data_IF_895599382344
#
_entry.id   IF_895599382344
#
_cell.length_a   1.000
_cell.length_b   1.000
_cell.length_c   1.000
_cell.angle_alpha   90.00
_cell.angle_beta   90.00
_cell.angle_gamma   90.00
#
_symmetry.space_group_name_H-M   'P 1'
#
loop_
_entity.id
_entity.type
_entity.pdbx_description
1 polymer ?
#
# COMPACT_ATOMS: atom_id res chain seq x y z
N UNK A 1 13.80 -10.53 6.72
CA UNK A 1 12.42 -9.96 5.76
C UNK A 1 12.80 -9.30 5.48
N UNK A 2 11.92 -8.65 4.33
CA UNK A 2 12.18 -7.92 2.99
C UNK A 2 11.19 -6.68 3.68
N UNK A 3 11.43 -5.35 4.38
CA UNK A 3 10.85 -4.60 5.04
C UNK A 3 9.73 -4.20 3.79
N UNK A 4 8.64 -3.60 4.37
CA UNK A 4 7.26 -3.42 3.54
C UNK A 4 7.69 -1.98 3.15
N UNK A 5 6.79 -1.73 1.55
CA UNK A 5 7.28 -0.59 0.70
C UNK A 5 5.88 0.44 1.00
N UNK A 6 6.32 1.92 1.36
CA UNK A 6 5.20 2.86 1.39
C UNK A 6 4.69 3.24 0.25
N UNK A 7 3.77 3.78 0.39
CA UNK A 7 3.14 4.24 -0.79
C UNK A 7 2.18 6.08 -0.40
N UNK A 8 2.73 6.85 -1.28
CA UNK A 8 2.76 8.38 -0.86
C UNK A 8 3.10 9.16 0.50
N UNK A 9 4.29 8.41 0.49
CA UNK A 9 4.93 9.06 1.73
C UNK A 9 5.44 10.38 1.87
N UNK A 10 5.76 10.85 0.80
CA UNK A 10 6.77 11.41 0.27
C UNK A 10 7.67 11.70 0.62
N UNK A 11 8.53 10.35 1.15
CA UNK A 11 9.88 10.76 0.98
C UNK A 11 10.39 9.49 0.27
N UNK A 12 9.97 8.67 -0.08
CA UNK A 12 10.34 7.37 -1.32
C UNK A 12 9.47 7.66 -2.16
N UNK A 13 7.59 7.90 -2.12
CA UNK A 13 6.90 8.08 -3.11
C UNK A 13 6.68 9.23 -2.82
N UNK A 14 7.47 10.52 -3.55
CA UNK A 14 7.02 11.92 -4.01
C UNK A 14 5.65 12.18 -4.14
N UNK A 15 4.87 12.97 -3.44
CA UNK A 15 3.57 13.44 -3.82
C UNK A 15 3.96 13.95 -5.29
N UNK A 16 2.86 13.92 -5.91
CA UNK A 16 2.74 14.97 -7.29
C UNK A 16 2.35 15.81 -6.98
N UNK A 17 2.87 16.43 -8.15
CA UNK A 17 3.04 17.88 -8.33
C UNK A 17 2.46 18.21 -9.75
N UNK A 18 1.89 19.65 -10.28
CA UNK A 18 1.00 19.89 -11.11
C UNK A 18 1.04 21.43 -11.04
N UNK A 19 0.84 22.05 -12.42
CA UNK A 19 0.50 23.60 -12.51
C UNK A 19 -1.20 23.58 -12.52
N UNK A 20 -1.89 24.44 -11.46
CA UNK A 20 -3.15 24.81 -11.90
C UNK A 20 -3.52 25.52 -13.33
N UNK A 21 -4.54 25.03 -14.02
CA UNK A 21 -4.35 25.60 -15.31
C UNK A 21 -5.51 26.99 -15.20
N UNK A 22 -6.08 27.48 -14.06
CA UNK A 22 -7.15 28.28 -14.03
C UNK A 22 -6.65 29.62 -13.31
N UNK A 23 -5.08 29.42 -12.58
CA UNK A 23 -4.58 30.46 -12.19
C UNK A 23 -3.03 30.40 -11.55
N UNK A 24 -2.46 29.42 -12.58
CA UNK A 24 -0.94 29.23 -12.52
C UNK A 24 -0.19 28.50 -11.41
N UNK A 25 -0.70 28.76 -10.35
CA UNK A 25 -0.20 27.97 -9.05
C UNK A 25 -0.32 26.28 -9.11
N UNK A 26 1.29 26.27 -8.20
CA UNK A 26 2.16 24.87 -7.87
C UNK A 26 1.44 23.87 -6.77
N UNK A 27 -0.34 23.32 -7.22
CA UNK A 27 -0.46 22.70 -5.95
C UNK A 27 0.40 21.22 -5.90
N UNK A 28 0.55 20.90 -4.60
CA UNK A 28 0.56 19.29 -4.39
C UNK A 28 -0.92 18.28 -3.95
N UNK A 29 -0.17 17.02 -4.44
CA UNK A 29 -1.23 16.47 -4.38
C UNK A 29 -0.73 15.23 -3.29
N UNK A 30 -1.63 16.15 -2.08
CA UNK A 30 -1.45 14.88 -0.93
C UNK A 30 -1.51 13.75 -0.92
N UNK A 31 -1.56 12.57 -0.79
CA UNK A 31 -1.85 11.60 -0.93
C UNK A 31 -1.68 10.92 -1.77
N UNK A 32 -1.43 11.58 -3.16
CA UNK A 32 -1.17 10.74 -4.47
C UNK A 32 -2.82 10.12 -5.29
N UNK A 33 -3.54 11.23 -4.34
CA UNK A 33 -5.08 11.29 -5.52
C UNK A 33 -5.12 10.92 -6.78
N UNK A 34 -5.66 9.97 -7.32
CA UNK A 34 -6.12 9.88 -8.76
C UNK A 34 -5.17 9.54 -9.50
N UNK A 35 -4.08 9.24 -8.72
CA UNK A 35 -2.45 8.17 -9.51
C UNK A 35 -2.77 6.87 -9.10
N UNK A 36 -2.55 6.08 -10.92
CA UNK A 36 -2.67 4.10 -10.95
C UNK A 36 -1.73 4.46 -10.22
N UNK A 37 -1.18 3.23 -9.48
CA UNK A 37 -0.26 2.29 -9.23
C UNK A 37 -0.35 1.68 -10.00
N UNK A 38 0.94 0.89 -10.02
CA UNK A 38 1.48 -0.10 -10.39
C UNK A 38 2.65 -1.16 -9.85
N UNK A 39 2.46 -1.56 -8.81
CA UNK A 39 3.45 -2.37 -8.16
C UNK A 39 3.74 -3.62 -8.30
N UNK A 40 5.20 -3.97 -8.83
CA UNK A 40 5.53 -5.27 -9.38
C UNK A 40 6.38 -5.64 -8.31
N UNK A 41 6.53 -6.95 -7.48
CA UNK A 41 6.88 -7.46 -6.99
C UNK A 41 7.96 -8.72 -6.93
N UNK A 42 9.37 -8.24 -7.41
CA UNK A 42 10.14 -9.29 -7.45
C UNK A 42 9.99 -10.49 -6.94
N UNK A 43 9.85 -11.51 -7.11
CA UNK A 43 9.74 -12.85 -6.27
C UNK A 43 10.99 -13.62 -6.71
N UNK A 44 12.27 -14.32 -5.59
CA UNK A 44 13.00 -15.12 -5.96
C UNK A 44 11.53 -16.75 -6.21
N UNK A 45 12.65 -17.25 -7.77
CA UNK A 45 12.53 -18.66 -7.81
C UNK A 45 12.51 -19.76 -6.62
N UNK A 46 11.29 -20.17 -6.07
CA UNK A 46 11.39 -21.53 -5.08
C UNK A 46 11.27 -20.64 -3.13
N UNK A 47 11.14 -19.27 -3.35
CA UNK A 47 10.57 -18.62 -2.40
C UNK A 47 9.29 -19.17 -1.60
N UNK A 48 8.72 -19.47 -0.86
CA UNK A 48 7.79 -19.52 0.10
C UNK A 48 6.63 -18.68 -0.31
N UNK A 49 5.58 -19.17 -0.24
CA UNK A 49 4.61 -18.15 -0.58
C UNK A 49 4.59 -17.15 0.72
N UNK A 50 3.89 -15.88 -0.06
CA UNK A 50 3.75 -14.83 0.32
C UNK A 50 2.52 -14.49 0.43
N UNK A 51 2.49 -13.97 1.85
CA UNK A 51 0.57 -13.26 2.37
C UNK A 51 1.21 -11.69 2.51
N UNK A 52 0.00 -11.00 1.48
CA UNK A 52 0.41 -9.50 1.11
C UNK A 52 -1.52 -8.72 2.37
N UNK A 53 -0.64 -7.92 2.69
CA UNK A 53 -1.80 -6.90 3.20
C UNK A 53 -1.38 -5.33 3.20
N UNK A 54 -2.12 -4.55 3.13
CA UNK A 54 -2.10 -3.21 3.42
C UNK A 54 -2.59 -3.04 4.56
N UNK A 55 -1.56 -1.66 4.92
CA UNK A 55 -1.80 -0.58 6.16
C UNK A 55 -1.89 0.52 5.82
N UNK A 56 -2.95 1.47 5.91
CA UNK A 56 -3.11 2.71 6.19
C UNK A 56 -2.37 3.15 7.55
N UNK A 57 -1.70 4.38 7.49
CA UNK A 57 -0.94 4.93 8.86
C UNK A 57 -1.55 5.43 9.79
N UNK A 58 -3.07 5.82 9.17
CA UNK A 58 -3.74 6.51 9.78
C UNK A 58 -4.80 7.02 9.34
N UNK A 59 -6.24 7.08 9.81
CA UNK A 59 -7.22 7.82 9.33
C UNK A 59 -8.37 6.36 8.36
N UNK A 60 -9.58 6.92 7.55
CA UNK A 60 -10.13 5.73 7.13
C UNK A 60 -9.19 5.64 5.32
N UNK A 61 -9.38 4.27 5.12
CA UNK A 61 -8.91 4.56 3.92
C UNK A 61 -10.41 2.72 3.33
N UNK A 62 -10.88 3.23 1.98
CA UNK A 62 -11.71 2.16 1.56
C UNK A 62 -11.71 2.29 -0.08
N UNK A 63 -10.79 0.97 -0.67
CA UNK A 63 -10.92 1.18 -2.37
C UNK A 63 -10.58 -0.40 -2.61
N UNK A 64 -10.36 -0.44 -4.30
CA UNK A 64 -10.27 -1.45 -4.66
C UNK A 64 -8.77 -1.54 -5.13
N UNK A 65 -8.06 -2.88 -5.37
CA UNK A 65 -7.53 -3.34 -5.45
C UNK A 65 -7.70 -4.45 -6.88
N UNK A 66 -6.21 -4.21 -7.72
CA UNK A 66 -6.14 -5.98 -8.65
C UNK A 66 -4.87 -6.59 -8.19
N UNK A 67 -4.83 -8.01 -8.57
CA UNK A 67 -3.62 -8.46 -8.57
C UNK A 67 -3.77 -9.57 -10.05
N UNK A 68 -2.60 -9.36 -10.25
CA UNK A 68 -2.37 -10.35 -11.71
C UNK A 68 -1.15 -11.12 -11.37
N UNK A 69 -1.06 -12.09 -11.67
CA UNK A 69 -0.36 -13.22 -11.58
C UNK A 69 0.56 -13.77 -12.68
N UNK A 70 1.74 -13.45 -12.82
CA UNK A 70 2.65 -13.61 -14.22
C UNK A 70 2.06 -12.73 -15.31
N UNK A 71 2.39 -13.04 -17.12
CA UNK A 71 1.87 -12.73 -17.75
C UNK A 71 0.49 -13.26 -18.11
N UNK A 72 -0.34 -13.87 -17.23
CA UNK A 72 -1.16 -14.35 -17.70
C UNK A 72 -2.39 -13.21 -17.99
N UNK A 73 -3.54 -13.47 -18.89
CA UNK A 73 -5.02 -12.34 -19.00
C UNK A 73 -5.49 -12.19 -17.36
N UNK A 74 -5.73 -13.16 -16.63
CA UNK A 74 -6.41 -12.51 -15.66
C UNK A 74 -6.00 -12.01 -14.31
N UNK A 75 -7.11 -11.16 -14.03
CA UNK A 75 -7.02 -10.11 -12.96
C UNK A 75 -7.98 -10.48 -11.60
N UNK A 76 -7.40 -11.05 -10.51
CA UNK A 76 -8.56 -10.87 -9.41
C UNK A 76 -8.87 -9.49 -8.80
N UNK A 77 -9.86 -8.84 -8.69
CA UNK A 77 -10.51 -7.93 -7.94
C UNK A 77 -10.29 -8.34 -6.50
N UNK A 78 -9.69 -7.08 -5.67
CA UNK A 78 -10.11 -7.24 -4.28
C UNK A 78 -10.41 -5.73 -3.98
N UNK A 79 -11.58 -6.26 -2.70
CA UNK A 79 -12.12 -5.17 -2.03
C UNK A 79 -11.31 -4.73 -0.62
N UNK A 80 -10.69 -3.89 -0.53
CA UNK A 80 -9.68 -3.40 0.55
C UNK A 80 -10.66 -2.28 1.36
N UNK A 81 -10.59 -2.80 2.44
CA UNK A 81 -10.99 -3.86 2.97
C UNK A 81 -11.57 -4.79 2.17
N UNK A 82 -11.98 -5.97 2.55
CA UNK A 82 -12.64 -7.33 1.79
C UNK A 82 -14.11 -7.21 3.35
N UNK A 83 -15.33 -7.14 2.59
CA UNK A 83 -16.38 -6.71 3.45
C UNK A 83 -16.77 -6.03 4.60
N UNK A 84 -15.84 -4.84 4.46
CA UNK A 84 -15.74 -3.63 5.11
C UNK A 84 -16.24 -2.37 4.42
N UNK A 85 -16.69 -1.37 5.03
CA UNK A 85 -16.88 -0.26 4.38
C UNK A 85 -15.38 0.44 4.06
N UNK A 86 -14.71 0.61 5.28
CA UNK A 86 -13.23 1.36 5.22
C UNK A 86 -12.42 0.67 6.53
N UNK A 87 -11.43 0.75 6.27
CA UNK A 87 -10.40 0.57 7.74
C UNK A 87 -8.96 1.45 7.80
N UNK A 88 -8.55 1.75 9.34
CA UNK A 88 -7.14 2.61 9.21
C UNK A 88 -7.97 3.42 9.98
N UNK A 89 -9.24 3.75 10.58
CA UNK A 89 -9.64 4.43 12.19
C UNK A 89 -9.29 4.21 13.07
N UNK A 90 -9.08 2.95 12.95
CA UNK A 90 -8.42 3.13 14.37
C UNK A 90 -7.00 2.51 13.99
N UNK A 91 -6.38 2.40 13.38
CA UNK A 91 -4.50 2.52 13.11
C UNK A 91 -4.32 3.84 14.33
N UNK A 92 -3.95 3.28 15.04
CA UNK A 92 -3.67 4.86 16.19
C UNK A 92 -1.93 5.47 15.55
N UNK A 93 -2.47 6.78 15.49
CA UNK A 93 -0.96 7.30 15.06
C UNK A 93 0.52 6.96 15.50
N UNK A 94 1.54 7.33 14.86
CA UNK A 94 2.38 7.04 15.20
C UNK A 94 3.12 8.22 16.18
N UNK A 95 3.83 7.20 17.30
CA UNK A 95 4.29 8.03 18.20
C UNK A 95 5.95 8.44 17.17
N UNK A 96 6.86 9.70 17.59
CA UNK A 96 7.85 10.58 16.93
C UNK A 96 8.48 8.91 16.98
N UNK A 97 9.37 8.40 17.92
CA UNK A 97 10.46 7.06 17.79
C UNK A 97 9.60 6.22 16.72
N UNK A 98 8.57 5.63 16.27
CA UNK A 98 7.99 5.29 15.71
C UNK A 98 7.71 5.18 13.79
N UNK A 99 7.62 6.70 13.72
CA UNK A 99 7.93 7.95 12.80
C UNK A 99 8.86 6.97 12.45
N UNK A 100 10.05 7.78 13.19
CA UNK A 100 11.38 7.48 12.73
C UNK A 100 11.93 6.58 12.91
N UNK A 101 11.69 5.90 13.16
CA UNK A 101 12.03 4.15 12.98
C UNK A 101 11.63 4.07 11.37
N UNK A 102 10.22 4.39 11.00
CA UNK A 102 9.82 3.90 10.20
C UNK A 102 10.65 5.15 8.68
N UNK A 103 10.93 6.05 8.91
CA UNK A 103 11.75 6.65 7.60
C UNK A 103 12.82 6.10 7.69
N UNK A 104 14.24 6.27 8.83
CA UNK A 104 15.14 5.20 9.32
C UNK A 104 14.79 3.69 8.16
N UNK A 105 13.67 3.19 8.35
CA UNK A 105 13.57 1.72 7.91
C UNK A 105 13.81 0.71 8.66
N UNK A 106 14.20 1.36 9.91
CA UNK A 106 14.38 0.08 10.87
C UNK A 106 13.50 -0.57 11.53
N UNK A 107 12.15 -0.12 11.61
CA UNK A 107 10.63 -1.03 11.82
C UNK A 107 9.74 0.05 11.15
N UNK A 108 8.30 -0.95 10.66
CA UNK A 108 7.48 -0.53 10.15
C UNK A 108 6.06 -0.60 10.90
N UNK A 109 6.32 -1.26 11.89
CA UNK A 109 5.13 -1.83 12.39
C UNK A 109 4.86 -1.24 14.07
N UNK A 110 3.76 -0.33 14.29
CA UNK A 110 3.21 0.37 14.93
C UNK A 110 2.18 -0.98 16.03
N UNK A 111 1.79 -0.58 17.25
CA UNK A 111 1.18 -1.56 18.57
C UNK A 111 -0.17 -1.41 17.71
N UNK A 112 -0.61 -1.28 17.33
CA UNK A 112 -2.23 -0.71 17.14
C UNK A 112 -2.12 -0.75 15.21
N UNK A 113 -2.08 -1.42 14.57
CA UNK A 113 -1.96 -1.09 12.94
C UNK A 113 -3.22 -2.12 12.38
N UNK A 114 -4.47 -1.50 11.73
CA UNK A 114 -5.13 -2.31 11.10
C UNK A 114 -4.56 -2.79 9.60
N UNK A 115 -5.11 -3.95 8.97
CA UNK A 115 -4.26 -4.57 7.92
C UNK A 115 -5.67 -4.88 7.16
N UNK A 116 -5.50 -4.81 5.92
CA UNK A 116 -6.34 -5.66 4.91
C UNK A 116 -5.57 -6.44 4.32
N UNK A 117 -6.31 -7.64 4.04
CA UNK A 117 -5.47 -8.64 3.44
C UNK A 117 -5.91 -8.55 2.15
N UNK A 118 -5.04 -8.89 1.71
CA UNK A 118 -4.77 -8.55 -0.27
C UNK A 118 -4.11 -10.22 -1.29
N UNK A 119 -4.42 -11.53 -0.20
CA UNK A 119 -4.04 -12.73 -0.55
C UNK A 119 -3.57 -13.25 -0.44
N UNK A 120 -3.01 -14.35 -0.53
CA UNK A 120 -1.64 -14.88 -0.75
C UNK A 120 -1.57 -15.67 -1.90
N UNK A 121 -0.13 -15.56 -2.26
CA UNK A 121 -0.03 -16.22 -3.31
C UNK A 121 1.50 -16.64 -3.60
N UNK A 122 1.89 -17.94 -4.53
CA UNK A 122 2.86 -18.97 -4.78
C UNK A 122 3.71 -17.50 -5.58
N UNK A 123 5.32 -17.83 -5.19
CA UNK A 123 6.38 -17.08 -5.73
C UNK A 123 6.86 -17.39 -7.17
N UNK A 124 6.18 -18.45 -7.41
CA UNK A 124 6.56 -19.41 -8.94
C UNK A 124 6.49 -18.24 -10.17
N UNK A 125 5.83 -16.86 -10.29
CA UNK A 125 5.59 -15.83 -10.84
C UNK A 125 5.29 -14.99 -10.02
N UNK A 126 5.86 -13.32 -10.32
CA UNK A 126 5.52 -12.29 -9.99
C UNK A 126 4.35 -12.04 -9.95
N UNK A 127 4.18 -11.17 -9.19
CA UNK A 127 2.43 -10.80 -8.40
C UNK A 127 2.74 -9.30 -8.65
N UNK A 128 1.44 -9.04 -9.65
CA UNK A 128 1.37 -7.60 -9.89
C UNK A 128 -0.27 -6.91 -9.61
N UNK A 129 0.13 -5.84 -8.60
CA UNK A 129 -0.88 -4.91 -7.81
C UNK A 129 -0.96 -3.91 -8.63
N UNK A 130 -2.33 -3.50 -8.68
CA UNK A 130 -2.96 -2.09 -9.44
C UNK A 130 -3.83 -1.38 -8.80
N UNK A 131 -3.49 -0.41 -8.09
CA UNK A 131 -4.55 0.29 -7.43
C UNK A 131 -4.66 1.59 -7.46
N UNK A 132 -5.78 2.54 -7.38
CA UNK A 132 -5.42 4.08 -7.27
C UNK A 132 -6.27 4.40 -6.06
N UNK A 133 -6.00 5.38 -5.66
CA UNK A 133 -5.76 5.98 -3.83
C UNK A 133 -7.63 6.46 -4.02
N UNK A 134 -8.50 5.85 -3.46
CA UNK A 134 -9.77 6.56 -3.89
C UNK A 134 -10.07 7.92 -3.02
N UNK A 135 -10.39 8.92 -3.38
CA UNK A 135 -10.90 10.55 -2.94
C UNK A 135 -10.57 10.43 -1.33
N UNK A 136 -11.55 9.37 -0.53
CA UNK A 136 -11.35 9.25 0.92
C UNK A 136 -10.63 8.58 1.80
N UNK A 137 -9.67 8.37 0.91
CA UNK A 137 -8.77 7.16 1.49
C UNK A 137 -7.28 7.97 2.17
N UNK A 138 -6.96 7.74 3.50
CA UNK A 138 -6.19 8.34 3.73
C UNK A 138 -4.36 7.53 3.27
N UNK A 139 -3.70 8.09 2.81
CA UNK A 139 -2.26 7.99 2.47
C UNK A 139 -1.18 9.08 3.46
N UNK A 140 -0.26 8.50 3.79
CA UNK A 140 0.43 7.20 3.37
C UNK A 140 -0.36 5.72 3.57
N UNK A 141 0.13 4.77 2.91
CA UNK A 141 -0.10 3.73 3.40
C UNK A 141 1.15 2.39 3.05
N UNK A 142 1.15 0.95 3.67
CA UNK A 142 2.48 0.64 3.91
C UNK A 142 1.66 -0.69 3.19
N UNK A 143 2.61 -1.52 1.83
CA UNK A 143 2.36 -2.79 1.05
C UNK A 143 3.33 -3.97 2.58
N UNK A 144 2.82 -4.78 3.47
CA UNK A 144 3.42 -5.34 4.38
C UNK A 144 3.44 -7.06 3.07
N UNK A 145 4.66 -7.56 3.46
CA UNK A 145 4.57 -8.59 2.74
C UNK A 145 5.35 -9.80 3.97
N UNK A 146 4.33 -10.95 4.59
CA UNK A 146 4.74 -11.66 5.07
C UNK A 146 5.15 -12.97 4.94
N UNK A 147 5.79 -13.91 5.20
CA UNK A 147 5.91 -15.09 4.48
C UNK A 147 4.50 -16.16 5.02
N UNK A 148 3.95 -16.91 3.76
CA UNK A 148 2.56 -17.17 4.67
C UNK A 148 2.59 -18.73 5.55
N UNK A 149 2.48 -18.81 6.56
CA UNK A 149 2.27 -20.08 7.76
C UNK A 149 2.58 -21.33 6.63
N UNK A 150 2.71 -22.54 7.15
CA UNK A 150 2.79 -23.50 6.35
C UNK A 150 1.46 -24.74 6.31
#
# INVERSE_FOLDING_TARGET
MKKGDMLADNEIDKYKVGVDATDGSQPVNYGNYGVLYKITIPVKKDAPKVQYYLSPLGGTYAGIMTVRRGHGPYTKLIEVPEGLGYFGDQTAPETESVSKAREERTALFGSHMELADLGCYENAVPNHFEFSPPGASNLPACLILKPADE
#
